data_IF_297964899876
#
_entry.id   IF_297964899876
#
_cell.length_a   1.000
_cell.length_b   1.000
_cell.length_c   1.000
_cell.angle_alpha   90.00
_cell.angle_beta   90.00
_cell.angle_gamma   90.00
#
_symmetry.space_group_name_H-M   'P 1'
#
loop_
_entity.id
_entity.type
_entity.pdbx_description
1 polymer ?
#
# COMPACT_ATOMS: atom_id res chain seq x y z
N UNK A 1 0.87 22.63 -3.14
CA UNK A 1 0.55 21.68 -3.41
C UNK A 1 -0.81 20.86 -2.57
N UNK A 2 -2.28 20.73 -3.17
CA UNK A 2 -2.99 20.21 -1.92
C UNK A 2 -2.93 18.71 -1.74
N UNK A 3 -2.59 18.39 -0.62
CA UNK A 3 -2.51 17.04 0.24
C UNK A 3 -3.09 16.04 -0.38
N UNK A 4 -2.76 14.89 -0.56
CA UNK A 4 -3.27 13.46 -1.47
C UNK A 4 -4.49 12.94 -0.57
N UNK A 5 -5.79 13.20 -1.15
CA UNK A 5 -6.97 12.49 -0.35
C UNK A 5 -6.25 10.87 0.31
N UNK A 6 -6.85 10.69 1.34
CA UNK A 6 -6.52 9.70 2.23
C UNK A 6 -7.89 8.67 2.17
N UNK A 7 -7.75 7.27 2.67
CA UNK A 7 -8.81 7.11 2.23
C UNK A 7 -9.57 7.14 3.73
N UNK A 8 -11.07 6.66 3.80
CA UNK A 8 -11.91 7.42 4.87
C UNK A 8 -11.16 6.19 6.36
N UNK A 9 -10.72 4.90 6.23
CA UNK A 9 -10.28 4.01 6.85
C UNK A 9 -8.49 4.80 7.30
N UNK A 10 -7.93 5.77 6.70
CA UNK A 10 -6.89 6.06 6.76
C UNK A 10 -6.79 7.89 7.04
N UNK A 11 -8.02 8.22 7.01
CA UNK A 11 -7.83 10.33 7.54
C UNK A 11 -8.40 10.11 8.58
N UNK A 12 -7.29 11.22 9.03
CA UNK A 12 -7.67 11.58 10.41
C UNK A 12 -8.02 12.90 10.70
N UNK A 13 -9.76 13.34 9.92
CA UNK A 13 -10.62 14.20 9.42
C UNK A 13 -11.94 13.88 10.72
N UNK A 14 -11.98 14.84 11.23
CA UNK A 14 -13.43 14.38 11.92
C UNK A 14 -14.26 14.77 10.79
N UNK A 15 -14.80 13.81 10.78
CA UNK A 15 -16.03 13.60 10.03
C UNK A 15 -17.65 12.96 10.67
N UNK A 16 -18.61 13.33 10.21
CA UNK A 16 -19.81 12.95 10.64
C UNK A 16 -20.36 11.07 10.51
N UNK A 17 -21.09 10.73 11.39
CA UNK A 17 -21.62 9.15 11.15
C UNK A 17 -21.41 9.07 9.61
N UNK A 18 -22.36 9.75 9.26
CA UNK A 18 -23.09 10.04 8.00
C UNK A 18 -22.14 10.35 6.84
N UNK A 19 -21.41 10.88 6.98
CA UNK A 19 -20.07 11.43 5.76
C UNK A 19 -19.07 10.48 6.16
N UNK A 20 -18.40 9.61 7.54
CA UNK A 20 -17.93 8.23 6.94
C UNK A 20 -18.62 7.46 6.05
N UNK A 21 -19.81 7.02 6.59
CA UNK A 21 -20.65 6.07 5.78
C UNK A 21 -20.89 6.15 3.90
N UNK A 22 -21.31 7.71 4.16
CA UNK A 22 -21.18 8.18 2.28
C UNK A 22 -19.88 7.84 1.53
N UNK A 23 -18.77 8.24 2.51
CA UNK A 23 -17.59 7.97 1.96
C UNK A 23 -16.75 6.77 2.04
N UNK A 24 -16.86 5.65 3.08
CA UNK A 24 -17.06 4.37 2.94
C UNK A 24 -17.49 3.55 1.56
N UNK A 25 -18.81 3.71 1.86
CA UNK A 25 -19.58 3.19 0.91
C UNK A 25 -19.16 3.27 -1.02
N UNK A 26 -18.83 5.14 -0.75
CA UNK A 26 -18.49 5.39 -2.22
C UNK A 26 -16.61 4.96 -2.64
N UNK A 27 -15.96 4.25 -1.69
CA UNK A 27 -14.88 3.96 -1.59
C UNK A 27 -14.87 2.59 -2.08
N UNK A 28 -15.45 1.66 -1.24
CA UNK A 28 -15.94 0.27 -1.26
C UNK A 28 -16.60 0.63 -3.10
N UNK A 29 -17.47 1.05 -3.61
CA UNK A 29 -17.55 1.06 -4.76
C UNK A 29 -16.67 1.69 -5.86
N UNK A 30 -15.88 2.42 -5.17
CA UNK A 30 -14.58 2.65 -6.04
C UNK A 30 -13.51 2.07 -6.26
N UNK A 31 -13.01 1.00 -5.39
CA UNK A 31 -12.46 -0.01 -5.19
C UNK A 31 -12.68 -1.35 -5.56
N UNK A 32 -14.16 -1.34 -6.34
CA UNK A 32 -14.96 -2.56 -6.44
C UNK A 32 -14.35 -3.57 -5.91
N UNK A 33 -14.26 -4.67 -7.09
CA UNK A 33 -14.36 -6.68 -6.65
C UNK A 33 -12.90 -6.93 -6.00
N UNK A 34 -12.70 -7.64 -5.65
CA UNK A 34 -11.14 -8.65 -5.08
C UNK A 34 -11.15 -9.63 -5.52
N UNK A 35 -12.71 -9.92 -6.53
CA UNK A 35 -12.32 -11.46 -6.91
C UNK A 35 -11.14 -12.00 -7.82
N UNK A 36 -10.71 -10.73 -8.56
CA UNK A 36 -9.96 -11.18 -9.49
C UNK A 36 -8.43 -11.11 -9.97
N UNK A 37 -7.84 -10.63 -8.61
CA UNK A 37 -6.45 -10.46 -8.06
C UNK A 37 -5.62 -12.22 -8.20
N UNK A 38 -4.97 -11.67 -9.91
CA UNK A 38 -4.43 -12.82 -10.42
C UNK A 38 -2.81 -12.35 -10.84
N UNK A 39 -1.58 -13.14 -11.05
CA UNK A 39 -0.83 -12.44 -11.25
C UNK A 39 -0.86 -12.62 -12.58
N UNK A 40 -0.70 -11.31 -13.60
CA UNK A 40 -0.96 -11.48 -15.32
C UNK A 40 0.29 -12.32 -16.26
N UNK A 41 -0.18 -12.46 -17.31
CA UNK A 41 0.56 -13.75 -18.34
C UNK A 41 1.80 -13.70 -18.46
N UNK A 42 2.35 -12.48 -18.75
CA UNK A 42 3.67 -11.62 -18.71
C UNK A 42 4.81 -12.01 -17.94
N UNK A 43 4.23 -12.19 -16.51
CA UNK A 43 5.44 -12.04 -15.45
C UNK A 43 5.97 -13.47 -15.63
N UNK A 44 7.18 -13.57 -14.97
CA UNK A 44 8.31 -14.71 -15.18
C UNK A 44 7.85 -15.42 -13.55
N UNK A 45 8.29 -16.95 -13.48
CA UNK A 45 7.95 -17.66 -12.61
C UNK A 45 8.13 -17.30 -11.33
N UNK A 46 9.65 -16.56 -11.01
CA UNK A 46 9.91 -15.81 -9.87
C UNK A 46 8.74 -14.65 -9.26
N UNK A 47 8.74 -13.97 -10.38
CA UNK A 47 7.59 -12.77 -10.38
C UNK A 47 6.38 -13.33 -9.87
N UNK A 48 5.95 -14.51 -10.53
CA UNK A 48 4.46 -14.50 -10.24
C UNK A 48 3.99 -15.53 -8.40
N UNK A 49 5.49 -15.85 -8.07
CA UNK A 49 5.83 -16.06 -6.55
C UNK A 49 5.72 -15.15 -6.14
N UNK A 50 6.40 -13.96 -6.18
CA UNK A 50 6.55 -12.30 -5.52
C UNK A 50 5.23 -12.04 -5.30
N UNK A 51 4.25 -12.04 -6.55
CA UNK A 51 3.15 -11.45 -6.67
C UNK A 51 2.21 -12.31 -5.85
N UNK A 52 2.12 -13.62 -5.76
CA UNK A 52 0.77 -13.93 -5.16
C UNK A 52 0.96 -14.31 -3.21
N UNK A 53 2.46 -14.23 -2.98
CA UNK A 53 3.22 -13.90 -1.67
C UNK A 53 2.71 -12.49 -1.41
N UNK A 54 2.91 -11.16 -1.81
CA UNK A 54 2.04 -10.51 -1.22
C UNK A 54 0.79 -10.25 -1.17
N UNK A 55 0.04 -10.93 -2.55
CA UNK A 55 -1.44 -11.27 -1.99
C UNK A 55 -1.84 -12.11 -1.15
N UNK A 56 -1.29 -13.15 -0.53
CA UNK A 56 -1.54 -13.65 0.58
C UNK A 56 -1.32 -12.99 1.87
N UNK A 57 -0.23 -12.26 2.15
CA UNK A 57 -0.05 -11.56 3.01
C UNK A 57 -1.27 -10.20 2.97
N UNK A 58 -1.31 -10.18 1.91
CA UNK A 58 -2.24 -8.60 2.21
C UNK A 58 -3.45 -9.21 2.49
N UNK A 59 -4.16 -10.49 2.05
CA UNK A 59 -5.41 -10.95 2.15
C UNK A 59 -6.17 -10.45 3.24
N UNK A 60 -5.77 -11.08 4.61
CA UNK A 60 -6.19 -10.53 6.26
C UNK A 60 -6.55 -9.22 5.76
N UNK A 61 -5.98 -8.31 5.28
CA UNK A 61 -6.32 -6.63 4.98
C UNK A 61 -7.56 -6.27 4.61
N UNK A 62 -7.86 -7.00 4.07
CA UNK A 62 -8.98 -6.80 2.79
C UNK A 62 -8.94 -5.28 2.20
N UNK A 63 -7.53 -4.94 1.88
CA UNK A 63 -7.12 -3.43 0.89
C UNK A 63 -7.27 -3.77 -0.34
N UNK A 64 -6.84 -4.69 -0.85
CA UNK A 64 -6.76 -5.02 -2.20
C UNK A 64 -7.88 -5.19 -3.27
N UNK A 65 -7.77 -4.58 -4.08
CA UNK A 65 -8.91 -4.69 -5.34
C UNK A 65 -8.58 -5.08 -6.29
N UNK A 66 -9.53 -5.50 -7.38
CA UNK A 66 -8.88 -5.65 -8.67
C UNK A 66 -8.34 -4.62 -9.64
N UNK A 67 -8.07 -3.69 -9.49
CA UNK A 67 -7.04 -2.78 -9.78
C UNK A 67 -5.57 -2.46 -9.53
N UNK A 68 -5.27 -3.31 -8.30
CA UNK A 68 -4.07 -3.18 -7.55
C UNK A 68 -3.57 -4.35 -8.40
N UNK A 69 -3.91 -5.09 -9.17
CA UNK A 69 -2.73 -6.42 -9.95
C UNK A 69 -2.11 -5.04 -10.95
N UNK A 70 -2.33 -4.18 -11.69
CA UNK A 70 -1.11 -3.01 -11.81
C UNK A 70 0.40 -2.77 -11.18
N UNK A 71 -0.25 -2.08 -9.17
CA UNK A 71 0.81 -2.07 -8.56
C UNK A 71 1.35 -3.31 -8.08
N UNK A 72 0.59 -4.21 -7.62
CA UNK A 72 1.33 -5.21 -7.33
C UNK A 72 2.27 -6.29 -8.68
N UNK A 73 2.28 -6.16 -9.72
CA UNK A 73 2.88 -6.83 -10.78
C UNK A 73 4.12 -5.60 -10.94
N UNK A 74 3.97 -4.35 -10.76
CA UNK A 74 5.11 -3.44 -11.00
C UNK A 74 6.06 -3.64 -9.90
N UNK A 75 5.39 -3.81 -8.62
CA UNK A 75 5.90 -4.06 -7.47
C UNK A 75 6.84 -5.48 -7.51
N UNK A 76 6.16 -6.84 -7.96
CA UNK A 76 6.83 -8.12 -8.34
C UNK A 76 8.10 -7.76 -9.12
N UNK A 77 7.96 -7.01 -9.94
CA UNK A 77 8.57 -6.71 -11.45
C UNK A 77 9.91 -5.89 -10.78
N UNK A 78 9.97 -5.07 -10.17
CA UNK A 78 10.85 -4.45 -9.33
C UNK A 78 11.79 -5.22 -8.60
N UNK A 79 10.96 -5.70 -7.66
CA UNK A 79 11.30 -7.05 -6.25
C UNK A 79 12.56 -8.06 -7.14
N UNK A 80 11.91 -8.86 -7.83
CA UNK A 80 12.84 -9.84 -8.47
C UNK A 80 13.58 -9.46 -9.53
N UNK A 81 13.86 -7.98 -10.56
CA UNK A 81 14.82 -7.36 -10.78
C UNK A 81 15.85 -6.97 -9.87
N UNK A 82 15.65 -6.30 -8.48
CA UNK A 82 16.89 -6.04 -7.67
C UNK A 82 17.19 -7.32 -6.99
N UNK A 83 16.66 -8.37 -6.67
CA UNK A 83 17.34 -9.68 -6.29
C UNK A 83 18.20 -9.71 -7.36
N UNK A 84 17.86 -10.15 -8.36
CA UNK A 84 18.72 -10.41 -9.67
C UNK A 84 20.26 -9.29 -9.55
N UNK A 85 19.91 -8.30 -9.62
CA UNK A 85 20.74 -6.83 -9.53
C UNK A 85 21.80 -7.51 -8.21
N UNK A 86 21.45 -7.54 -7.08
CA UNK A 86 22.26 -8.47 -5.69
C UNK A 86 23.10 -9.38 -6.24
N UNK A 87 22.50 -10.52 -6.90
CA UNK A 87 22.70 -11.90 -7.11
C UNK A 87 23.78 -11.57 -8.10
N UNK A 88 23.87 -10.61 -8.98
CA UNK A 88 24.99 -10.43 -10.09
C UNK A 88 26.71 -9.91 -9.06
N UNK A 89 25.62 -8.57 -8.22
CA UNK A 89 27.05 -7.97 -7.26
C UNK A 89 27.85 -8.78 -6.29
N UNK A 90 27.24 -9.60 -5.95
CA UNK A 90 27.38 -10.53 -4.65
C UNK A 90 28.50 -11.72 -5.26
N UNK A 91 28.05 -12.30 -6.83
CA UNK A 91 28.86 -12.73 -7.57
C UNK A 91 30.19 -12.38 -8.41
N UNK A 92 30.36 -11.05 -8.07
CA UNK A 92 31.14 -10.78 -8.78
C UNK A 92 31.34 -8.96 -8.11
N UNK A 93 31.94 -8.63 -7.42
CA UNK A 93 32.01 -7.18 -6.77
C UNK A 93 32.23 -6.19 -7.84
N UNK A 94 33.05 -6.50 -8.57
CA UNK A 94 33.24 -5.51 -9.46
C UNK A 94 32.07 -4.87 -10.34
N UNK A 95 30.98 -5.49 -10.50
CA UNK A 95 29.90 -4.62 -11.25
C UNK A 95 29.35 -3.76 -10.27
N UNK A 96 29.82 -3.19 -9.03
CA UNK A 96 29.16 -2.07 -8.73
C UNK A 96 30.12 -0.84 -9.21
N UNK A 97 30.72 -1.56 -9.75
CA UNK A 97 31.41 -0.30 -10.73
C UNK A 97 30.40 0.56 -12.29
N UNK A 98 29.74 -0.87 -12.69
CA UNK A 98 29.13 -0.92 -13.71
C UNK A 98 27.57 0.28 -13.22
N UNK A 99 28.36 1.25 -13.75
CA UNK A 99 27.14 2.76 -13.42
C UNK A 99 25.29 2.14 -14.68
N UNK A 100 25.76 1.03 -15.30
CA UNK A 100 24.48 0.57 -16.10
C UNK A 100 23.77 0.17 -14.90
N UNK A 101 24.14 -0.99 -14.23
CA UNK A 101 23.63 -1.72 -13.44
C UNK A 101 23.01 -1.09 -11.96
N UNK A 102 24.59 -0.16 -11.82
CA UNK A 102 23.82 0.60 -10.45
C UNK A 102 22.69 2.09 -10.69
N UNK A 103 22.55 2.58 -12.05
CA UNK A 103 21.23 2.87 -12.37
C UNK A 103 20.12 2.41 -12.25
N UNK A 104 20.33 0.95 -12.83
CA UNK A 104 18.76 -0.32 -12.98
C UNK A 104 18.88 -0.50 -11.61
N UNK A 105 19.56 -0.73 -10.95
CA UNK A 105 19.57 -0.86 -9.22
C UNK A 105 18.72 0.16 -8.69
N UNK A 106 19.29 1.48 -9.07
CA UNK A 106 18.65 2.22 -8.32
C UNK A 106 17.23 2.74 -8.66
N UNK A 107 16.68 2.59 -9.69
CA UNK A 107 15.33 2.85 -10.17
C UNK A 107 14.24 1.92 -9.21
N UNK A 108 14.35 0.68 -9.47
CA UNK A 108 13.78 -0.68 -9.42
C UNK A 108 13.49 -0.45 -7.23
N UNK A 109 14.67 -0.02 -7.17
CA UNK A 109 14.65 0.73 -5.84
C UNK A 109 13.62 1.79 -5.43
N UNK A 110 13.73 2.91 -6.19
CA UNK A 110 12.94 3.60 -6.53
C UNK A 110 11.27 3.01 -6.48
N UNK A 111 11.14 2.32 -7.88
CA UNK A 111 9.74 1.66 -7.88
C UNK A 111 9.38 0.89 -6.47
N UNK A 112 10.34 0.11 -6.21
CA UNK A 112 9.68 -0.83 -4.82
C UNK A 112 9.40 0.03 -3.59
N UNK A 113 10.44 1.11 -3.39
CA UNK A 113 9.85 2.19 -2.01
C UNK A 113 8.25 2.82 -2.41
N UNK A 114 8.02 3.03 -3.95
CA UNK A 114 7.20 4.08 -3.98
C UNK A 114 5.79 2.62 -3.86
N UNK A 115 5.58 1.32 -4.23
CA UNK A 115 4.77 0.46 -4.27
C UNK A 115 4.99 0.03 -2.81
N UNK A 116 5.91 -0.19 -1.66
CA UNK A 116 5.42 -0.25 -0.12
C UNK A 116 4.78 0.52 0.13
N UNK A 117 4.86 2.07 -0.01
CA UNK A 117 4.02 3.59 0.31
C UNK A 117 2.63 3.32 -0.03
N UNK A 118 2.35 2.81 -1.15
CA UNK A 118 0.98 2.66 -1.57
C UNK A 118 0.00 1.42 -0.86
N UNK A 119 0.98 0.41 -1.38
CA UNK A 119 0.41 -1.19 -0.75
C UNK A 119 0.82 -1.03 0.61
N UNK A 120 1.08 -0.47 1.48
CA UNK A 120 1.37 -0.62 2.98
C UNK A 120 2.56 -1.96 3.34
N UNK A 121 3.66 -1.89 2.65
CA UNK A 121 4.32 -2.51 2.84
C UNK A 121 5.92 -2.83 3.47
N UNK A 122 6.03 -1.67 3.45
CA UNK A 122 6.77 -1.05 4.96
C UNK A 122 6.37 -0.87 6.00
N UNK A 123 7.17 -1.27 7.48
CA UNK A 123 6.16 -1.07 8.81
C UNK A 123 6.51 0.72 9.29
N UNK A 124 7.08 1.51 8.37
CA UNK A 124 6.32 2.99 8.37
C UNK A 124 5.55 3.25 7.75
N UNK A 125 5.00 2.61 6.61
CA UNK A 125 3.70 2.68 6.26
C UNK A 125 2.41 1.87 6.90
N UNK A 126 2.62 1.11 7.58
CA UNK A 126 1.79 0.33 8.15
C UNK A 126 1.69 1.09 9.63
N UNK A 127 2.41 1.42 10.20
CA UNK A 127 2.39 2.14 11.40
C UNK A 127 1.28 3.28 11.45
N UNK A 128 1.99 4.86 9.72
CA UNK A 128 1.74 5.86 9.72
C UNK A 128 -0.26 5.39 9.63
N UNK A 129 -0.42 4.13 8.80
CA UNK A 129 -2.06 4.08 8.62
C UNK A 129 -2.64 3.37 9.85
N UNK A 130 -1.73 2.97 10.86
CA UNK A 130 -2.61 2.21 12.01
C UNK A 130 -2.99 3.59 13.08
N UNK A 131 -1.63 4.49 13.11
CA UNK A 131 -1.74 5.74 14.19
C UNK A 131 -2.98 6.70 13.55
N UNK A 132 -3.12 6.48 12.48
CA UNK A 132 -4.29 7.37 11.80
C UNK A 132 -6.05 6.90 12.51
N UNK A 133 -5.69 5.51 12.27
CA UNK A 133 -7.03 4.46 12.32
C UNK A 133 -7.24 4.67 13.97
N UNK A 134 -5.95 4.84 14.79
CA UNK A 134 -6.46 4.98 16.66
C UNK A 134 -6.69 6.51 16.93
N UNK A 135 -5.96 7.47 15.90
CA UNK A 135 -6.76 8.70 16.13
C UNK A 135 -7.74 9.16 16.05
N UNK A 136 -8.43 8.16 14.32
CA UNK A 136 -9.86 8.86 14.18
C UNK A 136 -10.64 7.58 15.40
N UNK A 137 -10.63 7.01 15.93
CA UNK A 137 -11.23 6.41 17.10
C UNK A 137 -11.18 7.00 18.25
N UNK A 138 -9.92 7.47 18.86
CA UNK A 138 -10.00 8.26 19.60
C UNK A 138 -10.83 9.68 19.76
N UNK A 139 -11.05 10.00 18.94
CA UNK A 139 -11.72 11.17 18.40
C UNK A 139 -13.37 11.16 18.57
N UNK A 140 -13.57 9.70 18.01
CA UNK A 140 -15.05 9.32 18.36
C UNK A 140 -15.51 9.05 19.34
N UNK A 141 -14.39 8.57 20.71
CA UNK A 141 -14.47 8.44 21.82
C UNK A 141 -14.69 9.34 22.62
N UNK A 142 -13.78 10.52 22.41
CA UNK A 142 -14.02 11.96 23.32
C UNK A 142 -14.81 12.35 23.79
N UNK A 143 -15.14 12.03 25.10
CA UNK A 143 -16.48 12.66 26.13
C UNK A 143 -16.56 13.99 25.69
N UNK A 144 -15.64 15.26 25.47
CA UNK A 144 -15.90 16.39 24.98
C UNK A 144 -16.68 16.82 23.82
N UNK A 145 -16.12 15.66 22.74
CA UNK A 145 -16.93 16.00 21.37
C UNK A 145 -18.06 15.24 21.18
N UNK A 146 -18.27 14.28 22.17
CA UNK A 146 -19.58 14.32 22.27
C UNK A 146 -20.54 14.62 22.79
N UNK A 147 -19.97 15.57 24.06
CA UNK A 147 -21.02 16.95 24.76
C UNK A 147 -21.07 17.52 23.71
N UNK A 148 -20.13 18.05 22.91
CA UNK A 148 -20.23 19.39 21.83
C UNK A 148 -20.97 19.22 20.54
N UNK A 149 -20.95 17.74 20.08
CA UNK A 149 -21.88 17.19 18.99
C UNK A 149 -23.23 17.29 19.11
N UNK A 150 -23.58 17.59 20.95
CA UNK A 150 -25.02 18.01 20.89
C UNK A 150 -25.34 16.73 21.54
N UNK A 151 -24.79 16.16 22.71
CA UNK A 151 -25.53 15.36 23.87
C UNK A 151 -26.47 15.48 24.73
N UNK A 152 -27.49 15.46 24.49
CA UNK A 152 -28.66 15.00 25.58
C UNK A 152 -28.91 14.05 26.12
N UNK A 153 -29.05 13.98 27.64
CA UNK A 153 -28.96 13.39 28.78
C UNK A 153 -29.55 11.81 28.27
#
# INVERSE_FOLDING_TARGET
MARPSKSVNTMSKNLTKEEISIRKQTEEKLKGEADKISPPKHLNARQKKIFNYIVDELAASEILGNLDIYILSTCSIAIDRMQEIEKQINKDIEKIQDKSLMSAKEKYTKEFFRCANELSLSPQSRAKLGNINLQAKQNEEDPLLKVLAGGRK
#
